data_IF_939825300571
#
_entry.id   IF_939825300571
#
_cell.length_a   1.000
_cell.length_b   1.000
_cell.length_c   1.000
_cell.angle_alpha   90.00
_cell.angle_beta   90.00
_cell.angle_gamma   90.00
#
_symmetry.space_group_name_H-M   'P 1'
#
loop_
_entity.id
_entity.type
_entity.pdbx_description
1 polymer ?
#
# COMPACT_ATOMS: atom_id res chain seq x y z
N UNK A 1 -20.28 -13.84 -8.45
CA UNK A 1 -20.16 -14.09 -7.29
C UNK A 1 -20.00 -12.85 -6.24
N UNK A 2 -20.27 -12.91 -5.20
CA UNK A 2 -20.41 -11.40 -4.42
C UNK A 2 -18.64 -11.52 -4.07
N UNK A 3 -18.64 -10.01 -4.29
CA UNK A 3 -17.43 -9.12 -3.95
C UNK A 3 -17.31 -8.61 -2.32
N UNK A 4 -16.10 -9.16 -2.12
CA UNK A 4 -15.60 -9.09 -1.01
C UNK A 4 -14.42 -8.09 -0.70
N UNK A 5 -14.32 -6.99 0.84
CA UNK A 5 -13.11 -5.98 0.42
C UNK A 5 -12.48 -6.46 2.28
N UNK A 6 -11.00 -7.00 2.21
CA UNK A 6 -10.73 -6.53 3.57
C UNK A 6 -9.72 -5.79 3.58
N UNK A 7 -9.55 -5.10 4.78
CA UNK A 7 -8.91 -3.61 5.05
C UNK A 7 -7.78 -3.95 5.82
N UNK A 8 -6.24 -3.84 5.61
CA UNK A 8 -5.18 -3.13 6.82
C UNK A 8 -4.99 -2.18 7.35
N UNK A 9 -5.02 -1.98 8.33
CA UNK A 9 -4.63 -0.46 9.25
C UNK A 9 -3.33 0.04 8.62
N UNK A 10 -3.02 1.30 8.66
CA UNK A 10 -1.51 1.94 8.13
C UNK A 10 -0.28 1.20 9.41
N UNK A 11 -1.12 1.40 10.79
CA UNK A 11 -0.31 0.75 11.52
C UNK A 11 0.59 -0.55 11.47
N UNK A 12 0.35 -1.32 10.62
CA UNK A 12 0.70 -2.80 10.46
C UNK A 12 1.39 -2.71 9.16
N UNK A 13 2.26 -1.44 8.92
CA UNK A 13 3.05 -1.70 7.68
C UNK A 13 4.58 -1.77 8.03
N UNK A 14 5.05 -2.64 7.41
CA UNK A 14 6.75 -3.06 7.62
C UNK A 14 7.46 -1.83 7.08
N UNK A 15 8.93 -0.86 7.26
CA UNK A 15 9.40 -0.12 6.45
C UNK A 15 10.69 -0.89 6.06
N UNK A 16 11.19 -1.33 4.95
CA UNK A 16 12.23 -1.92 4.14
C UNK A 16 13.54 -1.15 4.38
N UNK A 17 13.95 0.49 4.33
CA UNK A 17 14.99 0.77 4.97
C UNK A 17 14.59 2.07 5.66
N UNK A 18 14.56 1.76 6.98
CA UNK A 18 13.95 2.56 8.24
C UNK A 18 14.96 3.11 8.06
N UNK A 19 16.35 3.58 7.97
CA UNK A 19 17.10 4.22 8.12
C UNK A 19 16.90 5.32 7.19
N UNK A 20 15.83 5.10 6.23
CA UNK A 20 15.62 6.36 5.01
C UNK A 20 14.57 7.22 5.48
N UNK A 21 13.95 6.98 6.76
CA UNK A 21 12.34 7.64 7.51
C UNK A 21 13.69 8.37 8.51
N UNK A 22 13.08 9.28 8.82
CA UNK A 22 13.62 10.45 10.33
C UNK A 22 12.22 9.74 11.79
N UNK A 23 11.04 9.52 10.96
CA UNK A 23 10.21 8.65 12.13
C UNK A 23 9.20 7.86 11.36
N UNK A 24 9.04 6.93 12.21
CA UNK A 24 7.42 6.20 11.96
C UNK A 24 6.35 6.51 13.17
N UNK A 25 5.60 6.32 13.71
CA UNK A 25 4.76 6.57 14.45
C UNK A 25 3.02 6.01 14.26
N UNK A 26 2.91 5.63 14.61
CA UNK A 26 1.17 4.99 15.14
C UNK A 26 0.78 6.81 15.77
N UNK A 27 -0.24 7.44 14.79
CA UNK A 27 -0.95 8.51 15.40
C UNK A 27 -2.40 8.42 15.16
N UNK A 28 -3.28 8.67 16.27
CA UNK A 28 -4.60 8.16 15.88
C UNK A 28 -5.38 7.33 14.72
N UNK A 29 -5.36 7.78 13.42
CA UNK A 29 -5.97 6.53 13.10
C UNK A 29 -5.32 6.68 11.63
N UNK A 30 -4.02 6.71 12.07
CA UNK A 30 -2.89 6.41 11.01
C UNK A 30 -2.04 5.73 11.29
N UNK A 31 -0.88 5.77 10.49
CA UNK A 31 0.61 5.57 10.69
C UNK A 31 1.40 6.79 10.18
N UNK A 32 2.11 7.34 10.74
CA UNK A 32 2.31 8.76 9.96
C UNK A 32 4.17 8.54 10.17
N UNK A 33 4.35 8.53 8.51
CA UNK A 33 6.13 8.55 8.06
C UNK A 33 6.52 9.99 7.75
N UNK A 34 7.77 10.35 8.33
CA UNK A 34 8.20 11.19 8.37
C UNK A 34 9.84 11.01 7.49
N UNK A 35 9.89 11.17 6.28
CA UNK A 35 10.66 10.92 5.10
C UNK A 35 11.85 11.71 5.46
N UNK A 36 13.20 11.31 5.11
CA UNK A 36 15.17 11.38 5.20
C UNK A 36 14.79 12.15 3.75
N UNK A 37 15.87 13.74 3.22
CA UNK A 37 15.78 14.26 2.44
C UNK A 37 16.35 13.36 1.10
N UNK A 38 15.52 13.67 -0.10
CA UNK A 38 16.01 12.94 -1.42
C UNK A 38 16.23 11.43 -1.44
N UNK A 39 15.40 10.81 -0.14
CA UNK A 39 15.10 9.28 0.41
C UNK A 39 14.26 8.99 -0.47
N UNK A 40 14.04 7.18 -0.73
CA UNK A 40 13.19 6.76 -1.27
C UNK A 40 12.79 5.57 -0.45
N UNK A 41 12.22 4.81 0.30
CA UNK A 41 11.79 3.21 0.31
C UNK A 41 10.58 2.95 0.36
N UNK A 42 10.56 2.23 0.68
CA UNK A 42 9.25 0.89 0.35
C UNK A 42 8.49 0.54 1.74
N UNK A 43 7.28 0.16 1.46
CA UNK A 43 6.92 0.28 2.89
C UNK A 43 5.57 -0.94 2.34
N UNK A 44 5.57 -2.31 3.57
CA UNK A 44 5.30 -3.49 3.12
C UNK A 44 4.07 -3.59 4.02
N UNK A 45 2.41 -4.35 3.45
CA UNK A 45 1.31 -4.43 3.89
C UNK A 45 0.92 -5.86 3.32
N UNK A 46 1.46 -7.24 5.01
CA UNK A 46 1.10 -8.30 4.68
C UNK A 46 -0.40 -8.86 4.82
N UNK A 47 -0.94 -8.51 4.05
CA UNK A 47 -2.51 -8.86 4.10
C UNK A 47 -2.91 -10.74 4.21
N UNK A 48 -3.31 -10.87 5.47
CA UNK A 48 -3.65 -12.50 5.42
C UNK A 48 -5.29 -12.87 4.85
N UNK A 49 -5.15 -13.00 3.67
CA UNK A 49 -5.93 -13.48 2.63
C UNK A 49 -6.39 -14.64 2.25
N UNK A 50 -7.85 -15.09 2.34
CA UNK A 50 -8.15 -16.34 2.06
C UNK A 50 -8.42 -16.92 0.83
N UNK A 51 -7.17 -17.68 0.91
CA UNK A 51 -7.00 -18.59 -0.42
C UNK A 51 -8.66 -19.26 -0.96
N UNK A 52 -8.95 -19.83 0.03
CA UNK A 52 -10.20 -20.32 -0.49
C UNK A 52 -11.38 -20.03 0.90
N UNK A 53 -12.78 -19.88 0.55
CA UNK A 53 -13.94 -19.45 1.12
C UNK A 53 -14.58 -20.65 0.71
N UNK A 54 -15.16 -20.87 1.82
CA UNK A 54 -16.24 -22.66 1.88
C UNK A 54 -16.20 -22.95 0.20
N UNK A 55 -15.17 -23.88 0.33
CA UNK A 55 -14.62 -24.52 -0.65
C UNK A 55 -14.07 -23.95 -2.14
N UNK A 56 -14.79 -22.41 -2.28
CA UNK A 56 -14.24 -21.15 -3.84
C UNK A 56 -12.90 -21.38 -3.23
N UNK A 57 -12.19 -21.21 -4.47
CA UNK A 57 -10.66 -20.16 -4.77
C UNK A 57 -11.03 -19.02 -5.15
N UNK A 58 -10.66 -17.77 -4.23
CA UNK A 58 -10.62 -16.32 -4.39
C UNK A 58 -10.09 -16.06 -5.62
N UNK A 59 -10.80 -14.87 -6.55
CA UNK A 59 -9.65 -13.81 -7.51
C UNK A 59 -9.42 -12.72 -6.51
N UNK A 60 -8.10 -12.00 -7.28
CA UNK A 60 -8.09 -10.66 -6.86
C UNK A 60 -8.55 -9.96 -7.58
N UNK A 61 -9.59 -8.80 -7.22
CA UNK A 61 -9.95 -8.03 -8.04
C UNK A 61 -8.73 -6.62 -8.50
N UNK A 62 -8.73 -6.08 -7.33
CA UNK A 62 -8.14 -4.75 -7.13
C UNK A 62 -7.57 -4.77 -5.34
N UNK A 63 -6.86 -3.74 -5.62
CA UNK A 63 -5.95 -3.00 -4.19
C UNK A 63 -6.52 -1.85 -3.72
N UNK A 64 -6.93 -1.27 -2.76
CA UNK A 64 -6.93 0.22 -2.26
C UNK A 64 -5.83 0.26 -1.27
N UNK A 65 -5.73 2.05 -2.20
CA UNK A 65 -4.59 2.65 -0.88
C UNK A 65 -5.51 3.90 0.04
N UNK A 66 -5.20 4.17 0.79
CA UNK A 66 -5.71 5.30 1.95
C UNK A 66 -4.75 6.07 2.37
N UNK A 67 -4.34 7.10 2.24
CA UNK A 67 -3.14 7.61 2.22
C UNK A 67 -2.96 9.60 2.33
N UNK A 68 -2.61 10.29 3.14
CA UNK A 68 -2.31 11.74 3.11
C UNK A 68 -0.82 12.19 2.99
N UNK A 69 -0.65 12.64 1.60
CA UNK A 69 0.43 13.13 1.49
C UNK A 69 0.91 14.73 1.82
N UNK A 70 1.88 15.45 2.82
CA UNK A 70 2.49 17.09 2.66
C UNK A 70 3.12 16.75 1.09
N UNK A 71 2.82 18.32 0.90
CA UNK A 71 3.71 18.66 -0.69
C UNK A 71 5.23 18.05 -1.22
N UNK A 72 5.80 17.60 -0.23
CA UNK A 72 6.85 16.86 -0.72
C UNK A 72 7.55 15.61 -0.10
N UNK A 73 5.98 14.95 -0.06
CA UNK A 73 6.39 13.33 0.14
C UNK A 73 5.05 13.12 -1.02
N UNK A 74 5.48 12.00 -1.75
CA UNK A 74 4.75 11.07 -2.48
C UNK A 74 4.42 9.79 -2.54
N UNK A 75 3.65 9.08 -2.81
CA UNK A 75 3.38 7.01 -3.38
C UNK A 75 3.66 7.76 -4.91
N UNK A 76 4.86 6.94 -5.98
CA UNK A 76 4.92 6.63 -6.77
C UNK A 76 4.75 5.22 -7.55
N UNK A 77 5.01 4.08 -6.59
CA UNK A 77 4.76 2.85 -7.04
C UNK A 77 3.58 1.86 -5.82
N UNK A 78 2.84 1.33 -6.45
CA UNK A 78 2.18 0.98 -6.16
C UNK A 78 2.27 -0.82 -6.95
N UNK A 79 2.66 -2.31 -5.62
CA UNK A 79 3.00 -3.35 -5.73
C UNK A 79 2.12 -4.55 -5.81
N UNK A 80 1.79 -5.32 -6.15
CA UNK A 80 0.88 -6.57 -5.26
C UNK A 80 1.51 -7.66 -5.78
N UNK A 81 1.96 -8.11 -4.67
CA UNK A 81 2.69 -9.72 -4.81
C UNK A 81 1.91 -10.77 -3.87
N UNK A 82 1.47 -12.02 -4.87
CA UNK A 82 1.03 -13.33 -3.99
C UNK A 82 1.99 -14.69 -3.43
N UNK A 83 2.55 -14.29 -2.62
CA UNK A 83 3.56 -14.97 -2.23
C UNK A 83 5.13 -14.27 -2.54
N UNK A 84 5.95 -14.81 -3.64
CA UNK A 84 6.45 -14.56 -4.36
C UNK A 84 6.62 -13.84 -5.16
N UNK A 85 4.92 -14.18 -5.97
CA UNK A 85 4.82 -13.53 -7.56
C UNK A 85 4.18 -12.20 -7.57
N UNK A 86 5.02 -11.55 -8.32
CA UNK A 86 4.40 -10.25 -8.67
C UNK A 86 3.25 -10.31 -9.57
N UNK A 87 2.31 -10.00 -9.06
CA UNK A 87 1.36 -10.00 -9.94
C UNK A 87 0.21 -8.69 -10.37
N UNK A 88 0.39 -7.63 -9.93
CA UNK A 88 0.33 -6.44 -10.57
C UNK A 88 1.30 -5.33 -9.92
N UNK A 89 1.51 -4.14 -11.03
CA UNK A 89 2.58 -3.20 -10.42
C UNK A 89 1.81 -1.92 -11.04
N UNK A 90 2.19 -0.74 -10.37
CA UNK A 90 1.44 0.49 -10.92
C UNK A 90 2.94 1.58 -10.36
N UNK A 91 3.41 1.72 -11.83
CA UNK A 91 4.79 2.47 -12.08
C UNK A 91 4.42 3.86 -12.51
N UNK A 92 5.50 4.95 -11.77
CA UNK A 92 5.85 6.04 -12.68
C UNK A 92 4.29 6.99 -11.45
N UNK A 93 3.92 6.58 -10.94
CA UNK A 93 3.03 7.26 -10.02
C UNK A 93 3.43 9.05 -9.65
N UNK A 94 2.96 9.92 -9.18
CA UNK A 94 3.16 11.15 -8.56
C UNK A 94 1.42 11.25 -7.65
N UNK A 95 1.29 10.18 -6.87
CA UNK A 95 0.14 10.46 -6.18
C UNK A 95 0.64 11.75 -5.00
N UNK A 96 0.05 13.04 -4.66
CA UNK A 96 0.08 13.57 -3.60
C UNK A 96 -0.76 14.39 -3.33
N UNK A 97 -0.88 14.63 -1.80
CA UNK A 97 -2.40 15.25 -1.15
C UNK A 97 -2.99 14.08 -0.50
N UNK A 98 -4.62 14.37 -0.75
CA UNK A 98 -5.41 13.13 0.06
C UNK A 98 -5.88 12.58 -1.22
N UNK A 99 -5.67 10.87 -0.62
CA UNK A 99 -6.13 9.97 -2.02
C UNK A 99 -7.02 8.65 -0.70
N UNK A 100 -8.10 9.17 -0.14
CA UNK A 100 -8.77 8.11 0.78
C UNK A 100 -9.25 6.70 0.31
N UNK A 101 -9.76 6.74 -0.89
CA UNK A 101 -10.07 5.83 -1.53
C UNK A 101 -9.25 5.34 -3.34
N UNK A 102 -7.58 5.81 -3.02
CA UNK A 102 -7.32 4.89 -4.60
C UNK A 102 -7.61 3.72 -4.87
N UNK A 103 -7.63 3.43 -6.06
CA UNK A 103 -7.91 1.84 -6.65
C UNK A 103 -6.82 1.86 -8.14
N UNK A 104 -6.74 0.21 -7.65
CA UNK A 104 -5.35 -0.15 -8.41
C UNK A 104 -5.85 -1.80 -8.97
N UNK A 105 -5.96 -1.75 -10.06
CA UNK A 105 -6.84 -3.01 -10.80
C UNK A 105 -5.72 -4.13 -10.69
N UNK A 106 -5.99 -5.49 -10.36
CA UNK A 106 -5.00 -6.42 -10.85
C UNK A 106 -5.48 -7.40 -11.94
N UNK A 107 -4.39 -6.87 -13.00
CA UNK A 107 -4.99 -7.45 -14.30
C UNK A 107 -4.82 -9.14 -14.63
N UNK A 108 -6.12 -9.95 -15.09
CA UNK A 108 -6.40 -10.74 -15.31
C UNK A 108 -6.71 -11.66 -14.17
N UNK A 109 -7.04 -11.03 -13.07
CA UNK A 109 -8.02 -11.27 -12.34
C UNK A 109 -7.33 -12.75 -11.34
N UNK A 110 -6.37 -12.59 -11.16
CA UNK A 110 -5.69 -14.28 -10.27
C UNK A 110 -6.42 -14.89 -9.45
N UNK A 111 -5.93 -16.31 -9.46
CA UNK A 111 -6.83 -16.95 -8.29
C UNK A 111 -5.54 -16.21 -7.36
N UNK A 112 -5.64 -16.57 -5.77
CA UNK A 112 -4.83 -16.27 -4.31
C UNK A 112 -3.93 -17.51 -3.86
N UNK A 113 -3.03 -17.68 -3.82
CA UNK A 113 -2.60 -18.72 -3.66
C UNK A 113 -1.74 -18.77 -2.65
N UNK A 114 -1.22 -17.54 -1.92
CA UNK A 114 -0.65 -17.50 -0.88
C UNK A 114 -1.18 -16.37 -0.17
N UNK A 115 -0.35 -15.76 0.55
CA UNK A 115 -0.56 -14.02 1.50
C UNK A 115 -0.31 -13.31 0.55
N UNK A 116 -0.95 -11.58 0.63
CA UNK A 116 -0.63 -10.74 -0.73
C UNK A 116 -0.09 -10.09 0.40
N UNK A 117 0.97 -9.55 -0.04
CA UNK A 117 2.03 -8.12 0.20
C UNK A 117 1.21 -6.98 -0.45
N UNK A 118 0.88 -6.56 -0.23
CA UNK A 118 0.74 -4.90 -0.88
C UNK A 118 1.47 -4.07 -0.84
N UNK A 119 2.62 -3.31 -1.40
CA UNK A 119 4.13 -2.89 -0.89
C UNK A 119 3.52 -1.29 -2.19
N UNK A 120 4.37 -0.16 -1.42
CA UNK A 120 4.15 1.24 -1.77
C UNK A 120 5.47 1.82 -2.05
N UNK A 121 5.93 2.45 -2.67
CA UNK A 121 7.39 3.00 -3.15
C UNK A 121 6.76 4.29 -2.70
N UNK A 122 7.62 4.80 -1.50
CA UNK A 122 7.33 6.36 -1.26
C UNK A 122 8.45 7.18 -1.40
N UNK A 123 8.66 8.37 -1.82
CA UNK A 123 10.01 8.93 -1.54
C UNK A 123 9.89 10.67 -1.70
N UNK A 124 10.66 11.53 -1.06
CA UNK A 124 10.96 12.17 -0.27
C UNK A 124 11.90 13.28 -1.00
N UNK A 125 10.85 14.82 -1.23
CA UNK A 125 11.71 15.71 -2.09
C UNK A 125 13.34 16.20 -1.56
N UNK A 126 14.58 16.26 -1.90
CA UNK A 126 15.50 16.82 -1.81
C UNK A 126 15.31 18.31 -0.89
N UNK A 127 14.85 19.04 -1.93
CA UNK A 127 14.49 20.33 -1.58
C UNK A 127 13.68 20.60 -0.68
N UNK A 128 12.79 19.63 -0.33
CA UNK A 128 11.88 20.06 0.76
C UNK A 128 12.24 21.16 2.11
N UNK A 129 11.73 22.12 2.69
CA UNK A 129 11.67 23.22 3.43
C UNK A 129 12.18 22.55 4.76
N UNK A 130 11.43 21.41 5.54
CA UNK A 130 11.34 20.72 6.57
C UNK A 130 11.00 19.72 6.53
N UNK A 131 11.39 19.03 7.62
CA UNK A 131 10.92 17.68 8.18
C UNK A 131 9.16 16.77 7.84
N UNK A 132 8.28 18.18 8.21
CA UNK A 132 6.93 18.24 8.43
C UNK A 132 6.42 18.20 7.11
N UNK A 133 7.07 18.88 5.79
CA UNK A 133 6.40 18.93 4.56
C UNK A 133 6.76 17.68 3.52
N UNK A 134 7.76 16.42 4.43
CA UNK A 134 7.88 15.10 3.85
C UNK A 134 7.14 14.11 4.59
N UNK A 135 6.08 14.81 5.10
CA UNK A 135 4.92 14.15 5.83
C UNK A 135 4.37 12.67 5.03
N UNK A 136 3.65 11.49 5.40
CA UNK A 136 2.94 10.47 5.04
C UNK A 136 2.16 10.07 5.94
N UNK A 137 1.01 10.18 5.67
CA UNK A 137 -0.07 9.57 6.82
C UNK A 137 -0.81 8.54 6.06
N UNK A 138 -0.20 7.16 6.24
CA UNK A 138 -1.01 6.10 5.91
C UNK A 138 -2.23 5.81 6.51
N UNK A 139 -3.39 5.49 6.14
CA UNK A 139 -4.47 5.26 6.93
C UNK A 139 -4.64 3.69 7.10
N UNK A 140 -4.02 3.03 5.51
CA UNK A 140 -4.32 1.50 5.64
C UNK A 140 -4.27 1.28 3.83
N UNK A 141 -4.42 0.33 3.78
CA UNK A 141 -4.15 -0.68 2.33
C UNK A 141 -5.70 -1.97 2.64
N UNK A 142 -6.40 -1.85 1.46
CA UNK A 142 -7.68 -2.95 0.96
C UNK A 142 -7.24 -3.64 0.03
N UNK A 143 -8.03 -4.87 -0.22
CA UNK A 143 -7.59 -5.95 -1.00
C UNK A 143 -9.29 -6.13 -1.51
N UNK A 144 -9.75 -6.12 -2.68
CA UNK A 144 -10.47 -6.51 -3.11
C UNK A 144 -10.85 -8.05 -3.84
N UNK A 145 -11.63 -8.56 -3.64
CA UNK A 145 -11.62 -10.14 -4.26
C UNK A 145 -12.91 -10.59 -4.32
N UNK A 146 -12.84 -11.59 -5.03
CA UNK A 146 -14.78 -12.47 -5.43
C UNK A 146 -14.28 -14.37 -5.47
N UNK A 147 -15.55 -14.99 -5.59
CA UNK A 147 -15.49 -16.45 -5.75
C UNK A 147 -14.71 -16.00 -7.27
N UNK A 148 -13.78 -17.38 -7.17
CA UNK A 148 -13.76 -17.60 -9.20
C UNK A 148 -14.85 -18.46 -9.05
N UNK A 149 -15.43 -18.84 -10.64
CA UNK A 149 -16.03 -19.45 -11.20
C UNK A 149 -15.91 -20.79 -11.08
#
# INVERSE_FOLDING_TARGET
MPQRTIWMHGTNMQVEYPNRLTSVRATGPFARIEGARGQNTWLHFPLPTPALVDGVRMQIERTYVSFRTRDHAKIHEVIVYDGESRIAEHMDLDLRGDHLDAKFDVPGKPEINKGINITLGVSFDENAPDVRSMQIEIIGVGLEYSGGD
#
